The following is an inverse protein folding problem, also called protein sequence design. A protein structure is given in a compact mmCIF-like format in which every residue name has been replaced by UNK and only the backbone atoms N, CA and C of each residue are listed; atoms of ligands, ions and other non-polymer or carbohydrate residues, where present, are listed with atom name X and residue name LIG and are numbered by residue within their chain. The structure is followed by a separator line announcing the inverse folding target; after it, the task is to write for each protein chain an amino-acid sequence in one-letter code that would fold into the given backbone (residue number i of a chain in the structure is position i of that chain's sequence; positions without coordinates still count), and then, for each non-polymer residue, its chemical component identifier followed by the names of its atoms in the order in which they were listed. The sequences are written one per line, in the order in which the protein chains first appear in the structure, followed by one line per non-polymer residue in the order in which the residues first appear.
data_IF_468742504439
#
_entry.id   IF_468742504439
#
_cell.length_a   1.000
_cell.length_b   1.000
_cell.length_c   1.000
_cell.angle_alpha   90.00
_cell.angle_beta   90.00
_cell.angle_gamma   90.00
#
_symmetry.space_group_name_H-M   'P 1'
#
loop_
_entity.id
_entity.type
_entity.pdbx_description
1 polymer ?
#
# COMPACT_ATOMS: atom_id res chain seq x y z
N UNK A 1 -22.08 35.32 0.84
CA UNK A 1 -21.58 33.81 1.08
C UNK A 1 -20.72 33.35 0.34
N UNK A 2 -19.66 32.81 0.88
CA UNK A 2 -18.15 33.54 0.24
C UNK A 2 -17.78 32.27 -0.96
N UNK A 3 -17.58 32.44 -2.18
CA UNK A 3 -16.49 31.82 -3.17
C UNK A 3 -15.29 31.23 -3.23
N UNK A 4 -15.17 31.72 -2.19
CA UNK A 4 -13.82 30.98 -1.64
C UNK A 4 -13.64 29.43 -0.75
N UNK A 5 -14.78 28.50 -1.07
CA UNK A 5 -15.27 27.62 -0.06
C UNK A 5 -14.73 26.73 -1.38
N UNK A 6 -14.33 26.32 -2.37
CA UNK A 6 -13.79 25.78 -3.41
C UNK A 6 -12.56 24.94 -3.28
N UNK A 7 -11.63 26.29 -2.92
CA UNK A 7 -9.76 26.25 -3.18
C UNK A 7 -9.31 25.50 -1.92
N UNK A 8 -10.27 25.95 -0.49
CA UNK A 8 -9.87 24.69 0.75
C UNK A 8 -10.12 23.62 1.00
N UNK A 9 -10.56 22.81 0.07
CA UNK A 9 -10.48 21.29 0.60
C UNK A 9 -9.34 20.32 -0.23
N UNK A 10 -8.61 20.52 0.17
CA UNK A 10 -7.26 19.73 0.07
C UNK A 10 -6.46 19.62 1.10
N UNK A 11 -6.46 19.95 2.54
CA UNK A 11 -6.59 20.37 3.54
C UNK A 11 -7.11 18.60 4.66
N UNK A 12 -7.47 17.72 4.36
CA UNK A 12 -8.13 16.64 5.25
C UNK A 12 -7.92 15.36 5.34
N UNK A 13 -6.78 15.12 4.28
CA UNK A 13 -6.16 13.74 4.11
C UNK A 13 -4.65 14.12 3.99
N UNK A 14 -4.15 15.10 4.84
CA UNK A 14 -2.88 14.98 5.41
C UNK A 14 -2.51 13.97 6.10
N UNK A 15 -2.07 12.71 5.97
CA UNK A 15 -1.84 11.13 6.69
C UNK A 15 -0.77 11.99 7.56
N UNK A 16 -0.21 11.58 8.69
CA UNK A 16 0.76 11.84 9.04
C UNK A 16 1.96 10.80 8.26
N UNK A 17 2.92 12.01 8.31
CA UNK A 17 3.93 11.55 7.53
C UNK A 17 5.11 10.63 8.02
N UNK A 18 5.05 9.22 7.41
CA UNK A 18 5.99 8.11 8.20
C UNK A 18 7.52 8.22 7.10
N UNK A 19 8.42 8.42 7.47
CA UNK A 19 9.66 8.02 6.53
C UNK A 19 9.76 6.80 6.42
N UNK A 20 9.09 6.65 4.93
CA UNK A 20 9.20 4.79 4.26
C UNK A 20 9.92 4.81 3.15
N UNK A 21 10.74 3.80 2.95
CA UNK A 21 11.87 3.64 1.74
C UNK A 21 10.89 3.58 0.81
N UNK A 22 10.24 3.95 -0.35
CA UNK A 22 10.22 3.41 -1.55
C UNK A 22 10.53 2.11 -2.35
N UNK A 23 11.72 2.02 -2.88
CA UNK A 23 12.22 0.92 -3.01
C UNK A 23 12.06 -0.21 -1.84
N UNK A 24 12.15 -0.21 -0.41
CA UNK A 24 11.75 -1.40 0.30
C UNK A 24 10.11 -1.88 0.40
N UNK A 25 9.69 -1.15 0.07
CA UNK A 25 7.94 -1.18 -0.02
C UNK A 25 7.72 -1.83 -1.84
N UNK A 26 8.46 -1.80 -2.41
CA UNK A 26 8.15 -2.20 -4.10
C UNK A 26 8.76 -3.33 -3.89
N UNK A 27 9.85 -3.88 -3.00
CA UNK A 27 10.19 -4.89 -2.98
C UNK A 27 9.09 -6.33 -2.21
N UNK A 28 8.83 -5.47 -0.93
CA UNK A 28 7.38 -6.28 -0.34
C UNK A 28 6.19 -6.45 -1.40
N UNK A 29 5.76 -5.70 -1.88
CA UNK A 29 5.12 -5.71 -2.66
C UNK A 29 5.25 -6.49 -4.01
N UNK A 30 6.09 -6.51 -4.47
CA UNK A 30 6.42 -7.81 -5.52
C UNK A 30 6.34 -9.09 -5.03
N UNK A 31 6.85 -9.26 -4.00
CA UNK A 31 6.89 -10.34 -2.72
C UNK A 31 5.38 -11.16 -2.39
N UNK A 32 4.77 -9.85 -2.41
CA UNK A 32 2.97 -10.45 -2.21
C UNK A 32 2.43 -10.68 -3.32
N UNK A 33 2.49 -9.98 -3.98
CA UNK A 33 2.45 -10.36 -5.44
C UNK A 33 2.35 -12.07 -5.84
N UNK A 34 3.75 -12.21 -5.55
CA UNK A 34 4.37 -13.47 -5.95
C UNK A 34 3.17 -14.25 -4.84
N UNK A 35 3.46 -14.59 -3.73
CA UNK A 35 3.02 -15.54 -2.43
C UNK A 35 1.13 -15.31 -3.19
N UNK A 36 0.72 -14.19 -3.34
CA UNK A 36 -0.60 -14.42 -3.82
C UNK A 36 -0.82 -15.33 -4.86
N UNK A 37 -0.10 -15.02 -6.17
CA UNK A 37 -0.26 -15.70 -7.04
C UNK A 37 -0.01 -16.82 -7.09
N UNK A 38 1.11 -17.52 -6.90
CA UNK A 38 1.65 -19.36 -6.72
C UNK A 38 0.16 -19.53 -5.69
N UNK A 39 -0.19 -18.84 -4.55
CA UNK A 39 -1.13 -19.73 -4.06
C UNK A 39 -2.68 -19.17 -4.13
N UNK A 40 -2.81 -18.92 -5.70
CA UNK A 40 -4.53 -18.37 -6.26
C UNK A 40 -4.76 -19.09 -6.91
N UNK A 41 -3.45 -18.75 -7.95
CA UNK A 41 -3.52 -19.14 -9.55
C UNK A 41 -2.50 -19.96 -10.17
N UNK A 42 -2.00 -21.18 -8.95
CA UNK A 42 -1.18 -22.21 -9.42
C UNK A 42 -0.18 -21.92 -9.81
N UNK A 43 0.51 -21.02 -10.30
CA UNK A 43 1.28 -20.43 -10.73
C UNK A 43 2.82 -21.21 -10.39
N UNK A 44 3.53 -21.59 -11.24
CA UNK A 44 4.88 -22.80 -11.20
C UNK A 44 5.97 -21.51 -11.17
N UNK A 45 7.87 -21.52 -10.05
CA UNK A 45 8.29 -21.13 -10.23
C UNK A 45 8.36 -19.19 -10.35
N UNK A 46 9.43 -18.30 -10.99
CA UNK A 46 9.71 -17.28 -10.56
C UNK A 46 8.48 -16.51 -11.74
N UNK A 47 7.71 -16.40 -12.39
CA UNK A 47 6.70 -15.64 -13.28
C UNK A 47 5.54 -15.75 -12.38
N UNK A 48 4.79 -14.62 -12.92
CA UNK A 48 3.58 -14.33 -12.13
C UNK A 48 2.73 -14.34 -13.59
N UNK A 49 0.94 -14.31 -13.20
CA UNK A 49 -0.04 -14.73 -13.81
C UNK A 49 0.15 -13.49 -15.12
N UNK A 50 -0.65 -13.31 -15.84
CA UNK A 50 -0.69 -12.49 -16.62
C UNK A 50 -1.08 -11.45 -16.08
N UNK A 51 -2.39 -11.65 -15.32
CA UNK A 51 -3.44 -10.68 -14.46
C UNK A 51 -2.83 -10.36 -13.27
N UNK A 52 -1.95 -10.72 -12.42
CA UNK A 52 -1.00 -10.53 -11.52
C UNK A 52 0.04 -9.75 -11.96
N UNK A 53 0.77 -9.65 -13.04
CA UNK A 53 1.11 -9.06 -13.60
C UNK A 53 1.05 -7.69 -14.42
N UNK A 54 0.20 -7.66 -14.87
CA UNK A 54 -0.48 -6.30 -15.66
C UNK A 54 -0.90 -5.18 -14.31
N UNK A 55 -1.12 -5.73 -13.08
CA UNK A 55 -2.08 -4.88 -12.15
C UNK A 55 -0.53 -4.78 -11.03
N UNK A 56 0.64 -5.63 -11.10
CA UNK A 56 1.72 -5.01 -10.49
C UNK A 56 2.65 -4.29 -10.84
N UNK A 57 2.48 -3.58 -12.72
CA UNK A 57 3.37 -3.02 -13.55
C UNK A 57 2.51 -1.94 -13.12
N UNK A 58 1.03 -1.79 -12.95
CA UNK A 58 0.26 -0.62 -12.64
C UNK A 58 0.96 0.36 -11.45
N UNK A 59 0.94 -0.69 -10.24
CA UNK A 59 0.69 -0.17 -9.08
C UNK A 59 2.33 0.07 -9.02
N UNK A 60 3.45 -0.17 -9.50
CA UNK A 60 4.86 0.52 -9.40
C UNK A 60 5.06 1.30 -9.96
N UNK A 61 4.29 1.82 -11.27
CA UNK A 61 4.37 2.92 -12.36
C UNK A 61 3.63 4.10 -11.76
N UNK A 62 2.74 3.66 -10.46
CA UNK A 62 1.80 5.03 -9.59
C UNK A 62 2.74 4.72 -8.72
N UNK A 63 3.30 3.84 -7.93
CA UNK A 63 4.33 4.24 -6.61
C UNK A 63 5.42 5.15 -7.22
N UNK A 64 5.73 5.09 -8.09
CA UNK A 64 7.07 5.88 -8.39
C UNK A 64 6.65 7.69 -8.58
N UNK A 65 4.99 8.15 -8.94
CA UNK A 65 4.89 8.87 -9.27
C UNK A 65 4.00 8.99 -8.10
N UNK A 66 4.05 8.80 -7.00
CA UNK A 66 3.43 9.23 -5.65
C UNK A 66 3.55 10.56 -5.29
N UNK A 67 2.46 11.38 -4.72
CA UNK A 67 2.77 13.33 -4.23
C UNK A 67 3.25 13.06 -3.35
N UNK A 68 2.91 12.23 -2.48
CA UNK A 68 3.57 11.97 -0.71
C UNK A 68 4.97 11.58 -0.88
N UNK A 69 5.65 11.70 -1.96
CA UNK A 69 6.80 11.11 -1.69
C UNK A 69 7.58 10.14 -0.79
N UNK A 70 8.54 11.01 -0.05
CA UNK A 70 9.18 10.25 1.28
C UNK A 70 8.59 10.00 1.95
N UNK A 71 7.53 11.10 2.61
CA UNK A 71 6.74 11.11 3.80
C UNK A 71 5.34 10.12 3.65
N UNK A 72 5.51 9.34 2.61
CA UNK A 72 3.77 8.43 2.07
C UNK A 72 3.81 7.43 3.27
N UNK A 73 2.69 7.17 3.53
CA UNK A 73 2.57 6.12 3.97
C UNK A 73 2.57 4.56 3.31
N UNK A 74 2.38 3.18 3.84
CA UNK A 74 2.37 2.53 3.34
C UNK A 74 1.05 2.47 2.52
N UNK A 75 1.60 2.24 0.79
CA UNK A 75 0.54 1.96 0.18
C UNK A 75 -0.58 1.27 0.51
N UNK A 76 -0.49 0.12 1.12
CA UNK A 76 -1.94 -0.59 1.07
C UNK A 76 -3.02 -0.39 2.60
N UNK A 77 -2.31 0.65 3.20
CA UNK A 77 -2.67 1.45 4.43
C UNK A 77 -3.76 2.86 4.33
N UNK A 78 -3.06 3.05 2.53
CA UNK A 78 -2.98 4.97 2.36
C UNK A 78 -4.81 4.46 2.01
N UNK A 79 -5.42 6.07 2.45
CA UNK A 79 -6.77 6.60 2.11
C UNK A 79 -6.84 6.85 1.29
N UNK A 80 -5.90 7.36 0.77
CA UNK A 80 -6.42 7.88 -0.63
C UNK A 80 -6.01 6.87 -1.99
N UNK A 81 -7.11 7.42 -3.19
CA UNK A 81 -7.15 5.87 -4.06
C UNK A 81 -6.30 6.69 -5.12
N UNK A 82 -5.02 6.24 -5.07
CA UNK A 82 -4.09 6.07 -6.55
C UNK A 82 -4.61 5.19 -7.63
N UNK A 83 -5.32 4.15 -7.26
CA UNK A 83 -5.47 3.41 -8.38
C UNK A 83 -6.95 3.77 -8.65
N UNK A 84 -7.15 3.40 -9.86
CA UNK A 84 -8.63 3.05 -10.14
C UNK A 84 -9.52 1.89 -9.12
N UNK A 85 -10.77 2.61 -9.24
CA UNK A 85 -11.68 2.08 -7.80
C UNK A 85 -11.10 0.20 -7.97
N UNK A 86 -11.69 -0.28 -8.91
CA UNK A 86 -11.84 -2.35 -9.43
C UNK A 86 -10.13 -2.58 -8.99
N UNK A 87 -9.03 -1.63 -9.73
CA UNK A 87 -7.90 -2.01 -9.11
C UNK A 87 -7.30 -1.96 -7.70
N UNK A 88 -7.75 -0.84 -7.19
CA UNK A 88 -7.75 -0.79 -5.49
C UNK A 88 -7.73 -1.62 -4.72
N UNK A 89 -9.15 -1.97 -4.73
CA UNK A 89 -9.90 -3.33 -4.59
C UNK A 89 -9.11 -4.38 -4.76
N UNK A 90 -8.72 -5.26 -6.25
CA UNK A 90 -7.73 -6.36 -6.38
C UNK A 90 -6.32 -5.96 -5.66
N UNK A 91 -5.96 -4.69 -5.53
CA UNK A 91 -4.29 -4.91 -4.92
C UNK A 91 -4.61 -5.07 -3.12
N UNK A 92 -5.80 -4.22 -2.84
CA UNK A 92 -5.89 -4.63 -1.28
C UNK A 92 -5.92 -6.12 -0.98
N UNK A 93 -7.17 -6.74 -2.21
CA UNK A 93 -7.29 -8.19 -1.91
C UNK A 93 -6.11 -8.69 -1.93
N UNK A 94 -5.01 -8.83 -2.48
CA UNK A 94 -4.11 -9.29 -2.90
C UNK A 94 -3.02 -8.94 -1.56
N UNK A 95 -2.94 -7.90 -1.11
CA UNK A 95 -2.32 -7.45 -0.29
C UNK A 95 -2.56 -8.36 1.50
N UNK A 96 -3.77 -8.65 1.57
CA UNK A 96 -4.43 -9.05 2.61
C UNK A 96 -4.77 -10.86 2.41
N UNK A 97 -4.72 -11.35 1.29
CA UNK A 97 -4.51 -12.64 0.84
C UNK A 97 -3.17 -12.89 0.97
N UNK A 98 -1.77 -12.16 0.84
CA UNK A 98 -0.62 -12.68 1.04
C UNK A 98 0.12 -12.80 2.28
N UNK A 99 -0.46 -11.60 3.26
CA UNK A 99 0.03 -11.19 4.45
C UNK A 99 -0.13 -12.56 5.41
N UNK A 100 -1.12 -13.78 5.57
CA UNK A 100 -0.90 -14.82 6.26
C UNK A 100 0.61 -15.96 5.85
N UNK A 101 0.30 -15.66 4.70
CA UNK A 101 1.40 -16.39 4.01
C UNK A 101 3.00 -16.00 3.94
N UNK A 102 2.64 -14.77 3.66
CA UNK A 102 3.99 -13.74 3.76
C UNK A 102 4.61 -14.03 5.41
N UNK A 103 4.01 -13.95 6.82
CA UNK A 103 4.40 -14.41 7.59
C UNK A 103 5.05 -15.57 7.71
N UNK A 104 4.65 -16.54 6.96
CA UNK A 104 5.16 -18.05 7.12
C UNK A 104 6.02 -18.60 6.41
N UNK A 105 6.46 -17.50 5.19
CA UNK A 105 7.55 -17.78 3.94
C UNK A 105 8.69 -16.93 4.79
N UNK A 106 8.15 -15.51 5.11
CA UNK A 106 9.73 -14.99 5.01
C UNK A 106 9.13 -13.77 6.29
N UNK A 107 8.96 -14.61 7.36
CA UNK A 107 8.45 -13.87 9.09
C UNK A 107 9.35 -12.14 9.40
N UNK A 108 10.52 -11.86 9.08
CA UNK A 108 11.41 -10.90 9.06
C UNK A 108 10.60 -10.06 8.66
N UNK A 109 10.15 -9.61 7.08
CA UNK A 109 9.84 -9.05 6.39
C UNK A 109 8.15 -8.77 7.23
N UNK A 110 7.48 -9.49 6.83
CA UNK A 110 6.10 -9.27 7.58
C UNK A 110 6.28 -8.74 9.13
N UNK A 111 6.99 -9.15 9.86
CA UNK A 111 7.42 -8.72 11.43
C UNK A 111 7.83 -6.88 11.13
N UNK A 112 8.38 -6.74 10.25
CA UNK A 112 9.07 -5.28 9.73
C UNK A 112 7.70 -4.39 9.08
N UNK A 113 6.87 -4.80 7.81
CA UNK A 113 5.50 -4.43 7.71
C UNK A 113 4.98 -4.27 8.97
N UNK A 114 4.44 -4.65 9.56
CA UNK A 114 3.63 -5.05 11.07
C UNK A 114 3.57 -4.04 11.45
N UNK A 115 4.91 -3.43 12.51
CA UNK A 115 5.88 -2.54 13.02
C UNK A 115 5.66 -1.56 12.17
N UNK A 116 5.57 -1.10 10.77
CA UNK A 116 5.46 -0.28 10.18
C UNK A 116 4.14 0.65 10.45
N UNK A 117 2.80 -0.52 9.64
CA UNK A 117 1.40 -0.64 10.26
C UNK A 117 1.05 -0.10 11.43
N UNK A 118 1.75 -0.79 12.48
CA UNK A 118 1.18 -0.27 14.08
C UNK A 118 1.81 1.40 14.34
N UNK A 119 3.52 1.64 13.92
CA UNK A 119 3.32 3.18 13.91
C UNK A 119 2.61 4.04 13.58
N UNK A 120 1.86 3.71 12.28
CA UNK A 120 0.91 4.57 11.30
C UNK A 120 -0.28 4.35 12.16
N UNK A 121 -0.96 3.14 12.57
CA UNK A 121 -2.14 3.50 13.45
C UNK A 121 -1.83 4.37 14.79
N UNK A 122 -0.59 4.50 15.53
CA UNK A 122 -0.50 4.70 16.25
C UNK A 122 -0.16 6.50 16.86
N UNK A 123 0.35 6.97 15.22
CA UNK A 123 0.44 8.06 14.51
C UNK A 123 -1.34 8.66 14.62
N UNK A 124 -1.85 8.02 13.81
CA UNK A 124 -3.33 8.52 12.90
C UNK A 124 -3.95 8.60 14.44
N UNK A 125 -3.98 7.88 15.29
CA UNK A 125 -4.94 7.86 16.55
C UNK A 125 -4.62 9.28 17.66
N UNK A 126 -3.43 9.62 17.48
CA UNK A 126 -2.90 10.94 18.32
C UNK A 126 -3.11 11.82 17.42
N UNK A 127 -2.84 11.55 15.93
CA UNK A 127 -3.89 13.08 15.31
C UNK A 127 -5.16 13.54 15.13
N UNK A 128 -6.13 12.05 15.71
CA UNK A 128 -7.29 12.39 16.00
C UNK A 128 -7.92 12.60 17.13
N UNK A 129 -6.83 12.50 18.56
CA UNK A 129 -6.86 13.52 19.92
C UNK A 129 -6.98 14.70 19.84
N UNK A 130 -5.94 15.15 18.71
CA UNK A 130 -5.47 16.81 19.31
C UNK A 130 -6.85 17.47 18.19
N UNK A 131 -7.68 17.10 17.59
CA UNK A 131 -8.90 18.07 17.22
C UNK A 131 -10.12 18.01 18.22
#
# INVERSE_FOLDING_TARGET
MGIFSRFFNKRTNQQAPIKNTVPEEKKTIRKAFGVYCHAHHNTAGKALCPKCNALLMTVMTKIQRCPYGITKPLCHICDTPCFGQKQTLEFRKIMKGSQKRMFFRHPIMFVKQKMKEWGFAYMKQKQGQKK
#
